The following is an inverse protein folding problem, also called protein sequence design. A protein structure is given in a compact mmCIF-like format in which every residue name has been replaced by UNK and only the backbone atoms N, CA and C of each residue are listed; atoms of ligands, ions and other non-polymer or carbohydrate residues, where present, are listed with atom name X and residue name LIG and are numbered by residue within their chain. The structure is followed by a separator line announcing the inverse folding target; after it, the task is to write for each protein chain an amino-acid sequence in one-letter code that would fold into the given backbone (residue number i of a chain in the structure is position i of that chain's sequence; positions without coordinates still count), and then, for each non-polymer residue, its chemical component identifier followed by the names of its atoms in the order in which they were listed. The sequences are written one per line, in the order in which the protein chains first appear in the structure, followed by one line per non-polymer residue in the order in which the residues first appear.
data_IF_471889052717
#
_entry.id   IF_471889052717
#
_cell.length_a   1.000
_cell.length_b   1.000
_cell.length_c   1.000
_cell.angle_alpha   90.00
_cell.angle_beta   90.00
_cell.angle_gamma   90.00
#
_symmetry.space_group_name_H-M   'P 1'
#
loop_
_entity.id
_entity.type
_entity.pdbx_description
1 polymer ?
#
# COMPACT_ATOMS: atom_id res chain seq x y z
N UNK A 1 23.81 30.83 42.57
CA UNK A 1 23.70 30.30 41.05
C UNK A 1 23.22 29.26 40.69
N UNK A 2 21.80 29.07 40.47
CA UNK A 2 20.96 27.87 40.23
C UNK A 2 20.44 27.92 39.03
N UNK A 3 21.11 27.11 38.15
CA UNK A 3 21.10 27.20 36.48
C UNK A 3 19.64 26.15 36.42
N UNK A 4 18.70 26.81 35.46
CA UNK A 4 17.78 26.51 34.99
C UNK A 4 17.77 25.03 33.50
N UNK A 5 17.78 23.94 34.51
CA UNK A 5 17.58 22.43 33.62
C UNK A 5 16.30 22.09 33.98
N UNK A 6 15.51 22.96 34.16
CA UNK A 6 13.89 22.34 34.20
C UNK A 6 13.19 22.23 32.39
N UNK A 7 13.78 23.65 31.98
CA UNK A 7 13.08 24.20 30.83
C UNK A 7 13.54 23.10 29.10
N UNK A 8 14.04 22.52 29.18
CA UNK A 8 15.24 21.79 28.35
C UNK A 8 14.68 20.19 28.43
N UNK A 9 14.55 19.79 29.30
CA UNK A 9 13.73 18.36 30.25
C UNK A 9 12.01 18.41 29.51
N UNK A 10 11.47 19.27 30.02
CA UNK A 10 9.96 19.71 29.23
C UNK A 10 9.88 19.56 28.25
N UNK A 11 10.11 20.70 27.51
CA UNK A 11 10.48 20.38 25.93
C UNK A 11 10.76 19.78 25.01
N UNK A 12 12.04 18.53 25.38
CA UNK A 12 12.02 16.81 25.10
C UNK A 12 10.94 15.71 25.32
N UNK A 13 10.39 15.55 26.42
CA UNK A 13 9.49 15.59 26.90
C UNK A 13 8.25 15.42 26.24
N UNK A 14 7.71 16.67 26.42
CA UNK A 14 6.77 16.67 25.09
C UNK A 14 6.80 16.96 23.78
N UNK A 15 7.72 17.33 23.00
CA UNK A 15 8.49 16.91 21.25
C UNK A 15 8.01 15.04 21.44
N UNK A 16 8.79 14.20 22.35
CA UNK A 16 8.70 13.05 22.50
C UNK A 16 7.35 12.51 22.62
N UNK A 17 6.65 13.27 23.49
CA UNK A 17 5.16 12.73 23.76
C UNK A 17 4.18 13.27 22.19
N UNK A 18 4.35 14.48 21.26
CA UNK A 18 3.79 14.34 20.69
C UNK A 18 4.37 13.70 19.09
N UNK A 19 5.41 13.28 19.62
CA UNK A 19 5.65 12.12 18.40
C UNK A 19 5.65 10.59 18.64
N UNK A 20 5.35 10.76 20.02
CA UNK A 20 4.52 9.06 20.30
C UNK A 20 3.21 9.19 20.15
N UNK A 21 2.27 10.15 19.91
CA UNK A 21 1.14 10.36 19.70
C UNK A 21 0.91 10.37 18.55
N UNK A 22 1.47 10.83 17.44
CA UNK A 22 1.48 11.04 16.61
C UNK A 22 1.71 9.38 16.00
N UNK A 23 2.77 8.91 16.13
CA UNK A 23 2.55 7.12 15.89
C UNK A 23 1.75 6.16 16.02
N UNK A 24 1.34 6.37 17.09
CA UNK A 24 0.28 5.63 17.77
C UNK A 24 -1.45 6.23 16.76
N UNK A 25 -1.50 7.31 15.96
CA UNK A 25 -2.27 7.87 15.34
C UNK A 25 -2.18 7.17 14.14
N UNK A 26 -1.19 6.72 13.35
CA UNK A 26 -0.90 6.35 12.47
C UNK A 26 -1.01 4.92 11.91
N UNK A 27 -0.91 4.47 13.29
CA UNK A 27 -0.99 2.40 13.41
C UNK A 27 -2.36 2.06 13.27
N UNK A 28 -3.71 3.32 13.97
CA UNK A 28 -4.93 3.11 13.44
C UNK A 28 -5.44 3.10 12.32
N UNK A 29 -4.88 3.54 11.18
CA UNK A 29 -5.40 3.37 10.20
C UNK A 29 -4.28 2.88 8.86
N UNK A 30 -3.97 1.97 9.58
CA UNK A 30 -3.01 0.87 8.66
C UNK A 30 -3.73 -0.44 9.03
N UNK A 31 -2.94 -1.42 8.28
CA UNK A 31 -3.45 -3.11 8.93
C UNK A 31 -1.95 -3.33 8.26
N UNK A 32 -1.63 -4.72 8.62
CA UNK A 32 -0.78 -5.65 8.47
C UNK A 32 -0.78 -6.35 7.39
N UNK A 33 0.26 -6.42 6.38
CA UNK A 33 -0.16 -7.53 5.43
C UNK A 33 0.89 -8.33 5.64
N UNK A 34 0.61 -9.78 6.25
CA UNK A 34 1.68 -10.65 6.33
C UNK A 34 2.65 -11.12 5.46
N UNK A 35 3.88 -11.18 5.18
CA UNK A 35 4.43 -11.78 4.32
C UNK A 35 4.73 -12.82 3.85
N UNK A 36 5.33 -13.39 2.76
CA UNK A 36 5.25 -14.89 2.25
C UNK A 36 4.54 -14.52 1.15
N UNK A 37 4.57 -16.16 0.30
CA UNK A 37 4.09 -16.34 -1.11
C UNK A 37 2.95 -16.20 -1.69
N UNK A 38 2.22 -15.66 -2.46
CA UNK A 38 0.71 -16.17 -2.59
C UNK A 38 0.91 -16.04 -4.90
N UNK A 39 -0.20 -16.50 -5.23
CA UNK A 39 -0.45 -16.66 -6.70
C UNK A 39 -0.83 -15.28 -7.20
N UNK A 40 0.00 -14.29 -8.06
CA UNK A 40 -0.28 -13.34 -8.41
C UNK A 40 -0.75 -13.01 -9.66
N UNK A 41 -2.13 -12.33 -10.52
CA UNK A 41 -2.68 -12.67 -11.79
C UNK A 41 -3.84 -13.37 -11.78
N UNK A 42 -4.50 -14.19 -12.53
CA UNK A 42 -5.33 -14.52 -13.19
C UNK A 42 -5.52 -15.36 -14.34
N UNK A 43 -6.00 -17.20 -13.48
CA UNK A 43 -6.11 -17.95 -14.70
C UNK A 43 -7.32 -17.83 -15.66
N UNK A 44 -7.18 -17.85 -16.92
CA UNK A 44 -8.33 -17.73 -18.13
C UNK A 44 -9.00 -16.39 -18.01
N UNK A 45 -7.75 -15.43 -17.62
CA UNK A 45 -8.58 -13.48 -17.91
C UNK A 45 -7.57 -13.00 -19.17
N UNK A 46 -7.53 -11.59 -19.19
CA UNK A 46 -6.30 -11.24 -19.68
C UNK A 46 -5.04 -11.87 -20.37
N UNK A 47 -4.49 -11.54 -21.41
CA UNK A 47 -3.23 -12.04 -21.66
C UNK A 47 -2.15 -11.40 -20.60
N UNK A 48 -2.28 -9.89 -19.97
CA UNK A 48 -1.47 -9.12 -19.48
C UNK A 48 -1.61 -9.74 -17.74
N UNK A 49 -2.80 -10.23 -17.36
CA UNK A 49 -2.87 -10.74 -15.89
C UNK A 49 -2.10 -12.51 -16.13
N UNK A 50 -1.65 -12.94 -17.32
CA UNK A 50 -1.10 -14.17 -17.19
C UNK A 50 0.50 -13.97 -17.48
N UNK A 51 1.05 -15.16 -16.86
CA UNK A 51 0.38 -16.47 -16.54
C UNK A 51 0.19 -16.09 -14.70
N UNK A 52 -0.52 -17.20 -14.03
CA UNK A 52 -0.64 -16.78 -12.62
C UNK A 52 0.09 -17.12 -12.17
N UNK A 53 1.34 -16.74 -11.46
CA UNK A 53 2.86 -16.40 -11.15
C UNK A 53 2.83 -15.99 -9.78
N UNK A 54 3.79 -17.78 -8.82
CA UNK A 54 3.97 -17.16 -7.27
C UNK A 54 4.84 -16.37 -6.94
N UNK A 55 4.48 -15.51 -6.15
CA UNK A 55 5.55 -13.64 -5.71
C UNK A 55 5.77 -13.77 -4.71
N UNK A 56 6.57 -13.71 -3.85
CA UNK A 56 6.80 -13.67 -2.30
C UNK A 56 7.06 -12.08 -1.83
N UNK A 57 6.15 -11.63 -1.49
CA UNK A 57 6.32 -10.49 -0.34
C UNK A 57 6.84 -10.34 1.17
N UNK A 58 7.26 -9.32 0.99
CA UNK A 58 7.89 -8.67 2.47
C UNK A 58 7.04 -8.55 3.29
N UNK A 59 6.79 -8.61 4.51
CA UNK A 59 5.58 -8.12 5.40
C UNK A 59 5.18 -6.63 5.64
N UNK A 60 4.57 -5.65 4.92
CA UNK A 60 4.25 -4.12 5.27
C UNK A 60 2.95 -4.06 5.89
N UNK A 61 2.88 -2.38 5.94
CA UNK A 61 1.61 -2.09 6.43
C UNK A 61 0.98 -1.15 5.49
N UNK A 62 -0.27 -1.06 5.20
CA UNK A 62 -1.01 -0.51 3.61
C UNK A 62 -2.19 0.16 4.45
N UNK A 63 -2.74 1.06 3.95
CA UNK A 63 -3.89 2.27 4.52
C UNK A 63 -5.11 1.12 4.43
N UNK A 64 -6.07 1.50 5.43
CA UNK A 64 -6.97 0.59 5.00
C UNK A 64 -8.04 1.09 4.20
N UNK A 65 -7.70 2.46 3.50
CA UNK A 65 -8.72 3.09 2.49
C UNK A 65 -8.07 4.03 1.91
N UNK A 66 -8.48 4.26 0.47
CA UNK A 66 -7.47 5.01 -0.05
C UNK A 66 -7.32 6.47 0.53
N UNK A 67 -5.98 7.52 0.33
CA UNK A 67 -5.86 8.64 1.01
C UNK A 67 -6.89 9.79 1.00
N UNK A 68 -7.52 10.07 1.90
CA UNK A 68 -9.15 11.36 2.07
C UNK A 68 -8.09 12.48 1.62
N UNK A 69 -9.25 13.47 0.99
CA UNK A 69 -8.76 14.47 0.77
C UNK A 69 -8.99 15.50 2.18
N UNK A 70 -9.07 15.02 2.97
CA UNK A 70 -8.59 15.85 4.44
C UNK A 70 -7.37 15.23 4.88
N UNK A 71 -7.26 14.44 4.72
CA UNK A 71 -5.84 13.81 5.16
C UNK A 71 -4.65 14.23 3.93
N UNK A 72 -4.87 14.39 2.75
CA UNK A 72 -3.97 15.25 1.39
C UNK A 72 -3.70 16.54 2.32
N UNK A 73 -5.11 17.45 2.48
CA UNK A 73 -4.81 18.55 2.82
C UNK A 73 -3.66 19.12 4.13
N UNK A 74 -4.04 18.01 5.16
CA UNK A 74 -3.62 18.51 6.24
C UNK A 74 -1.80 18.24 5.92
N UNK A 75 -1.40 16.92 5.29
CA UNK A 75 0.38 17.01 4.60
C UNK A 75 0.27 18.27 3.67
N UNK A 76 -0.21 18.23 2.90
CA UNK A 76 -0.25 19.29 1.69
C UNK A 76 0.08 20.72 2.52
N UNK A 77 -0.51 21.25 3.46
CA UNK A 77 -0.73 22.47 4.42
C UNK A 77 1.17 22.33 5.04
N UNK A 78 1.25 21.23 5.44
CA UNK A 78 2.39 21.18 5.78
C UNK A 78 3.84 21.28 4.59
N UNK A 79 3.69 20.63 3.76
CA UNK A 79 4.62 19.78 3.13
C UNK A 79 5.20 20.87 2.03
N UNK A 80 4.04 22.55 1.84
CA UNK A 80 4.01 23.41 0.72
C UNK A 80 5.08 24.33 2.03
N UNK A 81 5.11 24.07 3.00
CA UNK A 81 5.91 25.14 4.04
C UNK A 81 7.66 24.29 3.93
N UNK A 82 7.75 23.20 3.89
CA UNK A 82 8.65 22.08 3.88
C UNK A 82 9.23 22.33 2.89
N UNK A 83 8.74 22.87 1.47
CA UNK A 83 9.91 23.00 0.19
C UNK A 83 8.54 21.78 -0.50
N UNK A 84 8.23 21.26 -1.01
CA UNK A 84 6.92 20.51 -1.57
C UNK A 84 6.31 21.25 -2.48
N UNK A 85 6.22 20.70 -3.52
CA UNK A 85 5.39 21.35 -4.74
C UNK A 85 4.49 20.09 -5.23
N UNK A 86 3.36 20.18 -5.41
CA UNK A 86 2.23 19.47 -6.56
C UNK A 86 1.57 20.70 -7.71
N UNK A 87 1.45 19.51 -8.57
CA UNK A 87 0.88 20.30 -9.73
C UNK A 87 -1.09 19.96 -9.43
N UNK A 88 -0.78 18.55 -8.82
CA UNK A 88 -2.53 18.50 -8.70
C UNK A 88 -2.59 19.06 -7.03
N UNK A 89 -3.72 19.22 -6.80
CA UNK A 89 -3.68 19.84 -4.70
C UNK A 89 -5.52 19.88 -4.68
N UNK A 90 -5.44 19.77 -3.54
CA UNK A 90 -7.00 19.53 -3.03
C UNK A 90 -8.24 20.22 -3.70
N UNK A 91 -7.69 21.24 -4.31
CA UNK A 91 -9.06 21.68 -4.69
C UNK A 91 -9.19 21.68 -5.81
N UNK A 92 -8.42 21.14 -6.99
CA UNK A 92 -9.41 20.02 -7.56
C UNK A 92 -9.75 18.78 -7.68
N UNK A 93 -9.32 18.07 -6.41
CA UNK A 93 -10.21 16.75 -6.04
C UNK A 93 -11.59 17.08 -6.03
N UNK A 94 -12.06 18.30 -5.88
CA UNK A 94 -13.22 18.76 -5.04
C UNK A 94 -14.55 18.57 -6.80
N UNK A 95 -13.57 18.53 -7.87
CA UNK A 95 -14.11 18.15 -9.23
C UNK A 95 -14.84 17.05 -9.69
N UNK A 96 -14.21 15.87 -8.67
CA UNK A 96 -14.94 14.26 -8.54
C UNK A 96 -15.50 14.16 -7.64
N UNK A 97 -15.74 14.69 -6.67
CA UNK A 97 -16.81 14.85 -5.71
C UNK A 97 -18.24 15.25 -6.23
N UNK A 98 -19.36 14.55 -5.90
CA UNK A 98 -20.62 15.03 -6.07
C UNK A 98 -20.79 16.32 -5.21
N UNK A 99 -21.46 17.05 -6.17
CA UNK A 99 -21.41 18.54 -5.76
C UNK A 99 -22.37 18.96 -4.26
N UNK A 100 -23.47 17.93 -3.93
CA UNK A 100 -23.66 17.54 -2.78
C UNK A 100 -22.93 17.42 -1.37
N UNK A 101 -22.25 16.87 -1.40
CA UNK A 101 -21.56 16.19 -0.06
C UNK A 101 -19.72 16.72 -0.24
N UNK A 102 -19.74 17.59 -0.95
CA UNK A 102 -17.71 18.09 -0.95
C UNK A 102 -17.32 18.59 0.66
N UNK A 103 -18.19 18.71 1.28
CA UNK A 103 -17.24 19.78 3.01
C UNK A 103 -17.64 18.62 3.82
N UNK A 104 -17.46 16.99 3.61
CA UNK A 104 -17.05 16.54 4.76
C UNK A 104 -15.86 15.81 4.72
N UNK A 105 -15.18 15.98 3.73
CA UNK A 105 -13.34 15.81 3.49
C UNK A 105 -13.43 14.10 3.56
N UNK A 106 -14.22 13.35 4.05
CA UNK A 106 -13.99 11.80 4.19
C UNK A 106 -13.85 10.88 2.75
N UNK A 107 -13.98 11.78 1.49
CA UNK A 107 -13.98 11.51 0.27
C UNK A 107 -12.11 11.02 0.03
N UNK A 108 -12.16 9.88 -0.93
CA UNK A 108 -10.70 9.61 -1.23
C UNK A 108 -10.30 10.77 -2.30
N UNK A 109 -9.27 11.12 -1.93
CA UNK A 109 -8.12 11.80 -2.65
C UNK A 109 -8.04 11.45 -4.66
N UNK A 110 -8.29 12.45 -5.68
CA UNK A 110 -8.89 12.39 -7.05
C UNK A 110 -7.76 13.43 -7.50
N UNK A 111 -7.68 13.45 -8.87
CA UNK A 111 -6.96 14.17 -9.66
C UNK A 111 -5.69 14.39 -9.61
N UNK A 112 -5.37 13.02 -9.13
CA UNK A 112 -3.80 13.18 -8.20
C UNK A 112 -3.18 12.28 -9.38
N UNK A 113 -2.22 12.85 -10.10
CA UNK A 113 -0.79 12.33 -10.85
C UNK A 113 -0.19 11.70 -9.69
N UNK A 114 0.66 10.93 -10.76
CA UNK A 114 1.81 9.39 -9.86
C UNK A 114 2.82 10.56 -9.12
N UNK A 115 3.42 11.51 -9.97
CA UNK A 115 4.54 12.46 -9.24
C UNK A 115 4.17 12.92 -8.07
N UNK A 116 2.46 13.59 -7.71
CA UNK A 116 2.60 14.04 -6.54
C UNK A 116 2.11 12.98 -5.59
N UNK A 117 1.66 11.77 -5.88
CA UNK A 117 1.37 10.84 -4.98
C UNK A 117 2.50 10.36 -4.44
N UNK A 118 3.91 10.36 -5.46
CA UNK A 118 5.45 9.81 -5.00
C UNK A 118 5.42 11.01 -3.93
N UNK A 119 5.56 12.63 -4.24
CA UNK A 119 6.09 13.12 -3.66
C UNK A 119 5.42 13.70 -2.39
N UNK A 120 4.20 13.47 -2.26
CA UNK A 120 2.99 13.44 -0.78
C UNK A 120 3.37 12.23 -0.28
N UNK A 121 3.41 10.92 -0.52
CA UNK A 121 3.95 9.71 0.53
C UNK A 121 5.65 9.87 1.12
N UNK A 122 6.45 10.96 0.25
CA UNK A 122 7.63 11.39 0.89
C UNK A 122 7.15 12.64 2.01
N UNK A 123 6.33 13.40 1.77
CA UNK A 123 5.68 14.76 2.62
C UNK A 123 5.08 14.11 3.90
N UNK A 124 4.11 12.91 3.57
CA UNK A 124 3.80 12.42 4.94
C UNK A 124 4.83 11.68 5.85
N UNK A 125 6.00 11.16 5.59
CA UNK A 125 6.96 10.56 5.67
C UNK A 125 7.45 11.51 6.89
N UNK A 126 8.05 12.55 5.87
CA UNK A 126 8.51 13.38 7.14
C UNK A 126 7.45 13.79 7.84
N UNK A 127 6.51 14.38 7.53
CA UNK A 127 5.23 15.07 8.94
C UNK A 127 4.93 14.22 10.05
N UNK A 128 5.46 12.29 9.51
CA UNK A 128 4.89 11.81 10.71
C UNK A 128 6.57 11.41 11.13
N UNK A 129 7.31 11.89 10.67
CA UNK A 129 8.96 11.74 11.75
C UNK A 129 9.42 10.42 11.04
N UNK A 130 9.27 9.88 9.93
CA UNK A 130 10.38 9.09 9.13
C UNK A 130 10.95 9.47 8.25
N UNK A 131 11.89 8.49 7.87
CA UNK A 131 12.69 9.23 6.38
C UNK A 131 11.98 8.80 5.33
N UNK A 132 12.23 9.87 4.26
CA UNK A 132 11.54 9.97 2.95
C UNK A 132 11.82 8.64 2.16
N UNK A 133 11.32 7.97 1.43
CA UNK A 133 12.18 6.66 0.64
C UNK A 133 12.51 6.89 -0.92
N UNK A 134 11.56 8.30 -1.34
CA UNK A 134 12.14 8.77 -2.60
C UNK A 134 12.51 9.75 -2.67
N UNK A 135 13.72 9.79 -3.88
CA UNK A 135 14.99 10.54 -4.04
C UNK A 135 14.62 10.82 -5.67
N UNK A 136 15.21 12.28 -6.36
CA UNK A 136 15.84 12.35 -7.26
C UNK A 136 17.07 11.25 -7.78
N UNK A 137 17.83 11.26 -7.70
CA UNK A 137 19.05 9.99 -7.73
C UNK A 137 19.61 9.06 -7.24
N UNK A 138 20.56 8.48 -7.32
CA UNK A 138 20.55 7.23 -7.16
C UNK A 138 21.30 7.29 -5.92
N UNK A 139 21.90 7.82 -5.76
CA UNK A 139 22.75 8.58 -4.64
C UNK A 139 21.82 8.69 -2.99
N UNK A 140 20.75 9.13 -3.88
CA UNK A 140 19.62 9.00 -2.53
C UNK A 140 20.09 10.67 -1.59
N UNK A 141 20.66 11.37 -2.01
CA UNK A 141 21.38 12.71 -1.96
C UNK A 141 19.98 13.51 -2.03
N UNK A 142 19.41 13.43 -3.12
CA UNK A 142 18.23 14.32 -3.20
C UNK A 142 17.15 13.89 -2.84
N UNK A 143 15.84 14.65 -1.56
CA UNK A 143 14.55 14.24 -1.80
C UNK A 143 14.05 14.31 -2.52
N UNK A 144 12.85 13.46 -3.11
CA UNK A 144 11.94 13.96 -4.49
C UNK A 144 10.78 15.25 -3.58
N UNK A 145 10.79 16.04 -3.60
CA UNK A 145 9.93 16.87 -3.18
C UNK A 145 9.34 18.22 -4.55
N UNK A 146 9.70 18.14 -5.68
CA UNK A 146 9.27 19.27 -6.29
C UNK A 146 9.57 18.63 -7.72
N UNK A 147 9.06 19.14 -9.09
CA UNK A 147 9.02 18.56 -10.60
C UNK A 147 7.88 17.73 -10.88
N UNK A 148 8.18 16.80 -11.80
CA UNK A 148 7.67 15.24 -12.10
C UNK A 148 9.00 14.78 -13.24
N UNK A 149 9.88 14.20 -12.30
CA UNK A 149 11.06 13.84 -12.79
C UNK A 149 10.77 11.97 -12.44
N UNK A 150 11.21 11.57 -13.63
CA UNK A 150 11.00 10.24 -13.64
C UNK A 150 12.00 9.98 -12.90
N UNK A 151 11.96 8.82 -11.92
CA UNK A 151 12.50 7.82 -11.17
C UNK A 151 12.47 6.80 -11.28
N UNK A 152 13.68 5.56 -11.03
CA UNK A 152 13.97 4.48 -11.34
C UNK A 152 13.61 3.53 -10.03
N UNK A 153 14.11 2.63 -9.98
CA UNK A 153 14.35 2.03 -8.51
C UNK A 153 15.59 2.07 -7.51
N UNK A 154 16.54 2.34 -8.30
CA UNK A 154 17.62 2.51 -7.36
C UNK A 154 17.43 4.45 -6.59
N UNK A 155 16.68 5.00 -7.26
CA UNK A 155 16.43 6.30 -6.66
C UNK A 155 15.09 6.24 -5.31
N UNK A 156 14.92 4.98 -4.83
CA UNK A 156 14.14 4.36 -3.89
C UNK A 156 15.06 3.64 -2.89
N UNK A 157 14.59 4.27 -1.48
CA UNK A 157 15.37 3.61 -0.78
C UNK A 157 13.76 2.70 -0.28
N UNK A 158 14.21 1.13 -0.66
CA UNK A 158 12.96 0.20 -0.56
C UNK A 158 13.09 -0.62 0.70
N UNK A 159 14.56 -0.27 1.76
CA UNK A 159 14.00 -0.83 3.06
C UNK A 159 13.87 0.07 4.08
N UNK A 160 13.73 1.55 3.88
CA UNK A 160 13.51 2.64 4.49
C UNK A 160 11.58 2.45 4.98
N UNK A 161 11.84 3.20 6.18
CA UNK A 161 10.24 2.66 6.81
C UNK A 161 9.22 4.17 6.64
N UNK A 162 9.62 4.68 5.66
CA UNK A 162 8.99 5.69 5.19
C UNK A 162 7.68 5.46 4.51
N UNK A 163 6.60 6.26 3.70
CA UNK A 163 5.65 5.80 3.28
C UNK A 163 5.82 6.34 2.08
N UNK A 164 5.15 4.91 1.05
CA UNK A 164 5.22 5.02 -0.12
C UNK A 164 4.05 4.34 -0.95
N UNK A 165 3.99 4.06 -2.15
CA UNK A 165 2.85 3.32 -3.08
C UNK A 165 3.36 2.29 -2.67
N UNK A 166 2.19 1.29 -3.12
CA UNK A 166 2.41 -0.02 -2.91
C UNK A 166 3.19 -0.60 -4.60
N UNK A 167 4.14 -1.81 -4.59
CA UNK A 167 3.99 -2.47 -5.85
C UNK A 167 2.81 -3.35 -6.50
N UNK A 168 2.76 -3.20 -7.62
CA UNK A 168 1.36 -4.29 -8.26
C UNK A 168 0.98 -4.87 -7.55
N UNK A 169 2.32 -6.22 -6.99
CA UNK A 169 2.47 -7.26 -5.94
C UNK A 169 2.28 -6.91 -4.62
N UNK A 170 2.20 -6.04 -4.04
CA UNK A 170 1.90 -5.58 -2.61
C UNK A 170 0.32 -5.16 -2.64
N UNK A 171 -0.03 -4.39 -3.91
CA UNK A 171 -1.19 -3.94 -3.81
C UNK A 171 -2.48 -5.22 -4.08
N UNK A 172 -2.05 -6.35 -5.46
CA UNK A 172 -2.59 -7.33 -5.92
C UNK A 172 -2.55 -8.41 -3.98
N UNK A 173 -1.41 -8.51 -3.60
CA UNK A 173 -1.88 -9.51 -2.01
C UNK A 173 -2.55 -8.63 -1.15
N UNK A 174 -2.37 -7.27 -1.15
CA UNK A 174 -3.47 -7.04 0.03
C UNK A 174 -4.40 -7.10 -0.46
N UNK A 175 -5.23 -6.79 -1.59
CA UNK A 175 -6.52 -6.48 -2.19
C UNK A 175 -6.91 -8.31 -2.41
N UNK A 176 -6.15 -9.16 -2.78
CA UNK A 176 -6.65 -10.31 -2.28
C UNK A 176 -7.69 -11.17 -1.22
N UNK A 177 -6.56 -10.53 0.48
CA UNK A 177 -6.89 -10.78 1.65
C UNK A 177 -6.70 -11.99 1.84
N UNK A 178 -5.87 -12.77 1.39
CA UNK A 178 -5.43 -14.42 1.55
C UNK A 178 -6.08 -15.25 0.56
N UNK A 179 -7.14 -14.55 0.12
CA UNK A 179 -7.82 -15.57 -0.68
C UNK A 179 -7.46 -15.87 -2.58
N UNK A 180 -7.54 -16.67 -2.59
CA UNK A 180 -6.77 -17.37 -3.65
C UNK A 180 -7.76 -17.32 -5.22
N UNK A 181 -7.21 -16.50 -6.08
CA UNK A 181 -8.25 -17.02 -7.45
C UNK A 181 -9.63 -16.68 -7.56
N UNK A 182 -9.62 -15.86 -6.66
CA UNK A 182 -11.20 -15.03 -6.86
C UNK A 182 -11.06 -13.73 -8.07
N UNK A 183 -12.51 -13.11 -8.49
CA UNK A 183 -12.18 -11.86 -9.15
C UNK A 183 -12.26 -10.86 -7.92
N UNK A 184 -12.59 -10.81 -6.64
CA UNK A 184 -13.35 -9.83 -5.87
C UNK A 184 -12.66 -10.40 -4.50
N UNK A 185 -12.14 -9.51 -3.54
CA UNK A 185 -11.96 -9.56 -2.18
C UNK A 185 -12.96 -10.63 -1.61
N UNK A 186 -14.05 -10.73 -1.80
CA UNK A 186 -15.28 -11.79 -1.14
C UNK A 186 -15.97 -13.02 -2.39
N UNK A 187 -14.80 -12.75 -3.54
CA UNK A 187 -15.18 -13.93 -4.03
C UNK A 187 -15.42 -14.24 -5.55
N UNK A 188 -16.34 -14.53 -6.11
CA UNK A 188 -16.28 -13.95 -7.89
C UNK A 188 -17.22 -13.65 -8.43
N UNK A 189 -18.43 -12.64 -7.54
CA UNK A 189 -19.55 -11.94 -7.28
C UNK A 189 -19.49 -10.60 -7.10
N UNK A 190 -20.14 -9.58 -7.75
CA UNK A 190 -20.32 -8.32 -6.98
C UNK A 190 -21.60 -7.79 -7.57
N UNK A 191 -22.02 -7.16 -6.65
CA UNK A 191 -23.26 -5.98 -6.67
C UNK A 191 -23.50 -4.86 -6.11
N UNK A 192 -24.14 -3.93 -6.14
CA UNK A 192 -23.47 -2.81 -5.59
C UNK A 192 -24.06 -2.16 -4.04
N UNK A 193 -24.09 -3.63 -3.90
CA UNK A 193 -23.79 -3.39 -1.89
C UNK A 193 -22.42 -3.87 -1.47
N UNK A 194 -21.52 -4.09 -2.47
CA UNK A 194 -20.02 -4.77 -2.00
C UNK A 194 -18.78 -3.65 -2.34
N UNK A 195 -19.71 -2.64 -3.65
CA UNK A 195 -18.50 -1.69 -4.08
C UNK A 195 -19.08 -0.97 -4.40
N UNK A 196 -18.92 0.20 -5.13
CA UNK A 196 -18.95 1.63 -5.29
C UNK A 196 -18.37 1.64 -7.00
N UNK A 197 -19.40 1.25 -7.83
CA UNK A 197 -18.99 1.43 -9.35
C UNK A 197 -20.39 1.63 -10.43
N UNK A 198 -20.20 2.01 -11.60
CA UNK A 198 -21.24 2.74 -12.47
C UNK A 198 -23.16 1.81 -12.09
N UNK A 199 -23.64 2.73 -11.48
CA UNK A 199 -24.96 2.44 -11.20
C UNK A 199 -25.17 1.49 -10.31
N UNK A 200 -24.54 0.85 -9.22
CA UNK A 200 -24.00 0.20 -8.18
C UNK A 200 -25.30 0.69 -7.08
N UNK A 201 -26.11 2.06 -7.33
CA UNK A 201 -27.31 1.53 -6.65
C UNK A 201 -26.97 2.51 -5.07
N UNK A 202 -25.57 2.91 -4.89
CA UNK A 202 -25.48 3.66 -3.88
C UNK A 202 -26.14 5.49 -4.03
N UNK A 203 -26.49 6.66 -3.27
CA UNK A 203 -26.49 7.20 -3.28
C UNK A 203 -25.42 8.64 -3.90
N UNK A 204 -24.58 8.19 -4.29
CA UNK A 204 -23.60 8.53 -4.88
C UNK A 204 -23.02 8.74 -6.56
N UNK A 205 -24.31 8.43 -7.06
CA UNK A 205 -24.50 8.05 -8.40
C UNK A 205 -23.63 9.05 -9.37
N UNK A 206 -22.73 8.38 -10.34
CA UNK A 206 -21.27 8.78 -11.43
C UNK A 206 -20.38 9.66 -10.30
N UNK A 207 -19.98 9.15 -9.24
CA UNK A 207 -19.23 10.17 -7.83
C UNK A 207 -18.51 8.60 -6.59
N UNK A 208 -17.50 9.25 -6.64
CA UNK A 208 -16.80 8.70 -5.07
C UNK A 208 -17.32 8.66 -4.16
N UNK A 209 -17.58 7.27 -3.05
CA UNK A 209 -18.38 7.35 -2.17
C UNK A 209 -17.17 7.94 -0.85
N UNK A 210 -17.68 8.12 0.24
CA UNK A 210 -16.46 8.47 1.34
C UNK A 210 -16.09 7.11 1.64
N UNK A 211 -14.66 7.12 1.96
CA UNK A 211 -13.92 5.74 2.21
C UNK A 211 -14.63 4.87 3.68
N UNK A 212 -14.50 3.49 3.11
CA UNK A 212 -15.08 2.58 3.78
C UNK A 212 -16.84 3.20 4.26
N UNK A 213 -17.30 3.04 2.93
CA UNK A 213 -18.72 3.11 2.88
C UNK A 213 -19.49 2.17 3.04
N UNK A 214 -19.08 0.92 2.64
CA UNK A 214 -19.27 -0.29 2.59
C UNK A 214 -19.06 -0.74 3.73
N UNK A 215 -19.74 -0.81 4.88
CA UNK A 215 -19.17 -0.95 6.42
C UNK A 215 -19.88 -1.25 6.98
N UNK A 216 -21.37 -2.58 6.69
CA UNK A 216 -22.33 -3.03 6.90
C UNK A 216 -23.64 -1.87 7.18
N UNK A 217 -23.38 -0.29 7.45
CA UNK A 217 -24.20 0.71 7.59
C UNK A 217 -25.01 1.19 5.96
N UNK A 218 -24.06 1.07 5.15
CA UNK A 218 -24.46 1.88 3.79
C UNK A 218 -25.91 1.76 3.13
N UNK A 219 -26.25 2.54 2.61
CA UNK A 219 -27.36 2.59 2.49
C UNK A 219 -27.54 2.65 0.65
N UNK A 220 -28.40 1.86 0.14
CA UNK A 220 -28.54 1.45 -1.09
C UNK A 220 -30.10 1.56 -1.90
N UNK A 221 -30.10 2.35 -2.76
CA UNK A 221 -31.21 2.88 -3.58
C UNK A 221 -31.75 1.60 -4.30
N UNK A 222 -33.24 1.88 -4.47
CA UNK A 222 -33.68 0.46 -4.54
C UNK A 222 -33.87 -0.23 -6.53
N UNK A 223 -32.38 0.21 -7.24
CA UNK A 223 -31.96 0.22 -8.36
C UNK A 223 -31.09 -0.89 -8.55
N UNK A 224 -30.58 -1.61 -7.28
CA UNK A 224 -29.71 -2.55 -7.31
C UNK A 224 -30.31 -3.49 -8.60
N UNK A 225 -29.66 -3.96 -10.15
CA UNK A 225 -29.79 -5.07 -10.60
C UNK A 225 -29.45 -5.99 -10.04
N UNK A 226 -30.14 -6.89 -8.94
CA UNK A 226 -30.18 -8.15 -8.20
C UNK A 226 -30.38 -8.77 -9.11
N UNK A 227 -29.70 -9.97 -9.23
CA UNK A 227 -29.71 -11.19 -9.66
C UNK A 227 -30.23 -11.86 -8.61
N UNK A 228 -31.66 -11.96 -8.11
CA UNK A 228 -32.83 -12.26 -7.25
C UNK A 228 -32.79 -11.88 -5.86
N UNK A 229 -33.48 -11.13 -5.53
CA UNK A 229 -34.49 -11.26 -4.66
C UNK A 229 -34.04 -9.74 -3.61
N UNK A 230 -35.16 -9.92 -3.48
CA UNK A 230 -35.20 -8.31 -1.94
C UNK A 230 -34.25 -8.31 -0.92
N UNK A 231 -33.01 -8.76 -0.98
CA UNK A 231 -32.56 -8.46 -0.09
C UNK A 231 -31.37 -7.67 0.18
N UNK A 232 -31.84 -6.48 0.43
CA UNK A 232 -30.62 -5.26 0.59
C UNK A 232 -29.56 -5.43 1.89
N UNK A 233 -28.66 -6.70 1.20
CA UNK A 233 -27.55 -6.72 2.39
C UNK A 233 -26.79 -5.20 2.52
N UNK A 234 -26.65 -4.98 4.15
CA UNK A 234 -25.44 -4.43 4.33
C UNK A 234 -24.56 -5.39 5.06
N UNK A 235 -23.64 -5.48 4.51
CA UNK A 235 -22.33 -5.96 4.33
C UNK A 235 -21.08 -5.34 5.07
N UNK A 236 -20.97 -5.90 5.88
CA UNK A 236 -19.05 -5.04 5.73
C UNK A 236 -18.12 -6.04 4.75
N UNK A 237 -17.33 -5.33 3.62
CA UNK A 237 -17.04 -6.08 2.56
C UNK A 237 -15.82 -5.49 2.83
N UNK A 238 -15.26 -5.07 3.94
CA UNK A 238 -13.49 -5.03 4.14
C UNK A 238 -12.92 -6.70 4.14
N UNK A 239 -11.88 -6.63 3.08
CA UNK A 239 -11.09 -7.86 2.97
C UNK A 239 -10.58 -8.63 4.70
N UNK A 240 -10.04 -9.61 4.55
CA UNK A 240 -9.31 -10.17 5.65
C UNK A 240 -8.36 -9.57 6.55
N UNK A 241 -7.61 -8.88 5.36
CA UNK A 241 -6.51 -7.53 6.26
C UNK A 241 -7.22 -6.41 6.23
N UNK A 242 -8.38 -6.10 6.91
CA UNK A 242 -9.39 -5.07 7.15
C UNK A 242 -9.48 -3.45 5.92
N UNK A 243 -9.39 -4.09 4.65
CA UNK A 243 -8.97 -2.89 3.61
C UNK A 243 -10.28 -2.77 3.05
N UNK A 244 -10.51 -1.67 3.09
CA UNK A 244 -12.45 -0.68 2.16
C UNK A 244 -11.55 -0.25 0.93
N UNK A 245 -12.52 0.04 -0.12
CA UNK A 245 -12.39 0.33 -1.59
C UNK A 245 -11.31 -0.55 -2.33
N UNK A 246 -11.10 -1.65 -2.34
CA UNK A 246 -10.06 -2.18 -3.52
C UNK A 246 -11.23 -2.39 -4.19
N UNK A 247 -12.44 -2.19 -4.49
CA UNK A 247 -12.81 -2.72 -5.64
C UNK A 247 -14.02 -1.36 -6.41
N UNK A 248 -13.33 -0.50 -7.03
CA UNK A 248 -14.68 0.58 -7.57
C UNK A 248 -13.82 1.46 -6.62
N UNK A 249 -14.92 2.42 -6.18
CA UNK A 249 -14.83 4.35 -5.81
C UNK A 249 -13.70 4.66 -6.30
N UNK A 250 -12.21 4.50 -6.53
CA UNK A 250 -11.44 5.29 -7.36
C UNK A 250 -10.16 4.27 -7.49
N UNK A 251 -9.84 4.31 -8.83
CA UNK A 251 -8.47 3.31 -8.73
C UNK A 251 -7.16 4.18 -8.25
N UNK A 252 -6.40 3.14 -8.06
CA UNK A 252 -5.07 3.58 -7.48
C UNK A 252 -3.89 3.13 -7.82
N UNK A 253 -3.10 4.45 -7.94
CA UNK A 253 -2.10 4.31 -8.28
C UNK A 253 -0.62 3.08 -7.98
N UNK A 254 -0.27 2.76 -8.73
CA UNK A 254 1.20 1.52 -7.93
C UNK A 254 2.25 2.01 -8.58
N UNK A 255 3.72 1.54 -7.96
CA UNK A 255 4.86 2.24 -8.12
C UNK A 255 5.28 1.53 -9.82
N UNK A 256 4.54 0.21 -10.13
CA UNK A 256 4.79 -0.18 -11.12
C UNK A 256 5.15 0.65 -12.49
N UNK A 257 5.80 0.70 -13.97
CA UNK A 257 5.86 0.55 -14.94
C UNK A 257 5.33 -0.23 -15.42
N UNK A 258 4.27 -0.32 -16.64
CA UNK A 258 3.59 -1.72 -17.16
C UNK A 258 4.49 -2.27 -18.30
N UNK A 259 4.52 -3.70 -18.47
CA UNK A 259 4.67 -4.53 -19.60
C UNK A 259 3.46 -5.54 -19.39
N UNK A 260 3.10 -6.06 -20.44
CA UNK A 260 1.41 -6.45 -20.89
C UNK A 260 2.31 -8.04 -20.51
N UNK A 261 3.40 -8.10 -21.41
CA UNK A 261 4.22 -9.73 -20.65
C UNK A 261 4.83 -9.56 -19.71
N UNK A 262 4.94 -8.97 -18.66
CA UNK A 262 5.64 -8.58 -17.56
C UNK A 262 5.72 -10.03 -16.66
N UNK A 263 4.50 -10.92 -16.72
CA UNK A 263 4.51 -11.50 -15.58
C UNK A 263 4.83 -12.73 -16.21
N UNK A 264 5.13 -13.11 -17.36
CA UNK A 264 5.95 -14.31 -18.21
C UNK A 264 7.69 -13.70 -18.80
N UNK A 265 7.68 -12.48 -18.36
CA UNK A 265 9.02 -11.93 -18.63
C UNK A 265 10.46 -12.76 -17.13
N UNK A 266 10.98 -13.09 -18.14
CA UNK A 266 12.53 -13.86 -17.82
C UNK A 266 13.02 -12.65 -16.43
N UNK A 267 13.12 -11.36 -16.74
CA UNK A 267 13.44 -10.21 -15.69
C UNK A 267 12.87 -10.08 -14.93
N UNK A 268 11.45 -10.82 -14.48
CA UNK A 268 9.96 -10.59 -13.86
C UNK A 268 10.61 -11.18 -12.40
N UNK A 269 11.35 -10.60 -11.51
CA UNK A 269 11.39 -10.83 -10.19
C UNK A 269 10.32 -11.50 -9.59
N UNK A 270 10.34 -12.55 -8.77
CA UNK A 270 9.49 -13.34 -7.39
C UNK A 270 9.38 -12.88 -6.17
N UNK A 271 10.55 -12.26 -6.35
CA UNK A 271 10.54 -11.68 -4.53
C UNK A 271 10.27 -10.22 -4.33
N UNK A 272 9.49 -10.06 -4.01
CA UNK A 272 9.28 -8.04 -3.94
C UNK A 272 9.55 -7.49 -4.88
N UNK A 273 8.67 -7.87 -6.44
CA UNK A 273 8.91 -7.51 -7.68
C UNK A 273 8.45 -6.11 -7.61
N UNK A 274 8.86 -4.87 -8.69
CA UNK A 274 8.88 -3.66 -8.55
C UNK A 274 8.24 -2.98 -10.21
N UNK A 275 7.96 -3.97 -10.62
CA UNK A 275 7.40 -4.23 -12.77
C UNK A 275 8.68 -4.20 -13.23
N UNK A 276 8.80 -3.76 -14.16
CA UNK A 276 9.95 -3.83 -15.66
C UNK A 276 10.55 -2.01 -15.55
N UNK A 277 11.85 -2.15 -15.21
CA UNK A 277 12.72 -1.08 -15.26
C UNK A 277 12.41 -0.33 -16.75
N UNK A 278 11.81 1.28 -16.68
CA UNK A 278 11.78 2.31 -17.72
C UNK A 278 13.04 2.39 -18.68
N UNK A 279 13.90 1.42 -18.48
CA UNK A 279 15.02 1.55 -19.47
C UNK A 279 14.47 0.44 -20.43
N UNK A 280 13.75 -1.03 -19.67
CA UNK A 280 13.28 -1.96 -20.95
C UNK A 280 12.18 -1.31 -21.43
N UNK A 281 11.67 -0.28 -21.64
CA UNK A 281 10.46 0.21 -22.04
C UNK A 281 10.55 1.15 -23.52
N UNK A 282 9.51 1.46 -24.07
CA UNK A 282 9.52 1.62 -25.22
C UNK A 282 9.00 2.88 -24.74
N UNK A 283 9.41 4.32 -25.38
CA UNK A 283 8.80 5.52 -25.33
C UNK A 283 6.89 5.74 -25.26
N UNK A 284 6.77 5.18 -26.16
CA UNK A 284 5.28 5.00 -26.25
C UNK A 284 4.68 4.25 -25.32
N UNK A 285 5.49 3.45 -24.67
CA UNK A 285 4.83 2.05 -23.31
C UNK A 285 5.14 2.53 -22.35
N UNK A 286 5.58 3.46 -21.72
CA UNK A 286 5.76 4.24 -20.71
C UNK A 286 4.63 4.79 -20.14
N UNK A 287 3.86 3.87 -19.36
CA UNK A 287 2.51 3.93 -18.40
C UNK A 287 2.63 3.28 -17.21
N UNK A 288 2.07 4.09 -16.00
CA UNK A 288 2.21 3.46 -14.70
C UNK A 288 1.42 2.51 -14.12
N UNK A 289 1.48 1.37 -14.06
CA UNK A 289 -0.17 0.67 -13.41
C UNK A 289 -0.65 1.55 -12.57
N UNK A 290 -2.18 1.62 -12.50
CA UNK A 290 -3.19 1.18 -11.34
C UNK A 290 -4.13 0.15 -11.37
N UNK A 291 -4.53 0.19 -10.32
CA UNK A 291 -5.38 -0.97 -9.97
C UNK A 291 -6.83 -0.20 -9.19
N UNK A 292 -7.71 -1.81 -9.09
CA UNK A 292 -9.18 -1.51 -8.40
C UNK A 292 -10.48 -1.18 -8.90
N UNK A 293 -10.15 -0.49 -10.16
CA UNK A 293 -10.95 0.22 -11.09
C UNK A 293 -11.92 1.13 -10.18
N UNK A 294 -12.84 1.64 -10.72
CA UNK A 294 -13.69 2.89 -10.26
C UNK A 294 -15.05 3.14 -10.31
N UNK A 295 -15.72 3.86 -9.98
CA UNK A 295 -17.24 4.32 -9.86
C UNK A 295 -17.38 4.57 -11.21
N UNK A 296 -16.86 4.69 -12.42
CA UNK A 296 -17.21 4.72 -13.73
C UNK A 296 -17.29 3.62 -14.52
N UNK A 297 -16.46 2.66 -13.90
CA UNK A 297 -16.58 0.92 -14.61
C UNK A 297 -17.83 0.13 -14.16
N UNK A 298 -18.33 -0.98 -15.21
CA UNK A 298 -19.88 -1.48 -14.87
C UNK A 298 -19.43 -2.62 -15.07
N UNK A 299 -19.92 -3.82 -13.96
CA UNK A 299 -19.53 -5.17 -13.95
C UNK A 299 -21.28 -5.91 -15.22
N UNK A 300 -21.76 -5.00 -15.68
CA UNK A 300 -22.78 -5.36 -16.97
C UNK A 300 -21.89 -5.26 -18.23
N UNK A 301 -20.82 -4.16 -18.57
CA UNK A 301 -20.47 -4.29 -19.68
C UNK A 301 -19.22 -4.99 -19.97
N UNK A 302 -19.18 -5.91 -21.07
CA UNK A 302 -18.24 -7.05 -21.18
C UNK A 302 -17.21 -6.77 -21.16
N UNK A 303 -16.48 -5.30 -21.85
CA UNK A 303 -15.61 -4.80 -21.83
C UNK A 303 -15.02 -4.26 -20.72
N UNK A 304 -15.63 -3.86 -19.46
CA UNK A 304 -16.11 -2.69 -18.46
C UNK A 304 -16.17 -3.78 -16.90
N UNK A 305 -16.85 -4.67 -17.22
CA UNK A 305 -16.64 -5.81 -16.27
C UNK A 305 -15.63 -6.29 -15.69
N UNK A 306 -14.60 -6.72 -16.26
CA UNK A 306 -13.21 -7.01 -16.05
C UNK A 306 -12.47 -6.06 -15.09
N UNK A 307 -12.59 -4.90 -14.96
CA UNK A 307 -11.76 -3.45 -14.56
C UNK A 307 -12.21 -3.28 -13.25
N UNK A 308 -13.10 -3.84 -12.84
CA UNK A 308 -13.36 -3.84 -11.04
C UNK A 308 -12.55 -5.16 -10.48
N UNK A 309 -12.00 -6.37 -11.47
CA UNK A 309 -11.14 -7.48 -10.67
C UNK A 309 -9.89 -7.14 -10.29
N UNK A 310 -9.44 -7.78 -9.26
CA UNK A 310 -7.96 -7.32 -8.55
C UNK A 310 -7.52 -7.70 -9.56
N UNK A 311 -7.34 -8.79 -10.26
CA UNK A 311 -6.05 -8.81 -11.22
C UNK A 311 -6.32 -8.18 -12.93
N UNK A 312 -7.17 -6.98 -12.65
CA UNK A 312 -7.35 -6.26 -13.87
C UNK A 312 -5.73 -5.35 -13.58
N UNK A 313 -5.18 -4.90 -14.70
CA UNK A 313 -4.17 -4.34 -14.67
C UNK A 313 -4.61 -2.73 -15.37
N UNK A 314 -5.10 -1.86 -14.62
CA UNK A 314 -4.98 -0.19 -15.64
C UNK A 314 -3.52 0.17 -16.02
N UNK A 315 -3.81 1.26 -16.97
CA UNK A 315 -2.55 1.82 -17.70
C UNK A 315 -2.78 3.24 -17.38
N UNK A 316 -2.22 4.41 -17.26
CA UNK A 316 -1.83 5.41 -17.55
C UNK A 316 -0.43 6.23 -17.57
N UNK A 317 -0.56 7.16 -18.42
CA UNK A 317 0.91 8.28 -18.37
C UNK A 317 0.88 8.27 -16.71
N UNK A 318 2.07 9.05 -16.31
CA UNK A 318 2.40 9.34 -14.89
C UNK A 318 1.63 10.42 -14.89
N UNK A 319 1.75 11.74 -15.62
CA UNK A 319 0.69 12.80 -15.45
C UNK A 319 -0.73 12.93 -15.58
N UNK A 320 -0.95 11.84 -16.23
CA UNK A 320 -2.75 11.60 -16.15
C UNK A 320 -3.08 11.68 -14.65
N UNK A 321 -4.36 13.23 -14.68
CA UNK A 321 -4.97 13.02 -13.47
C UNK A 321 -6.27 12.95 -14.00
N UNK A 322 -7.25 11.93 -12.75
CA UNK A 322 -8.53 11.82 -13.04
C UNK A 322 -9.71 11.99 -11.75
N UNK A 323 -10.77 12.30 -11.89
CA UNK A 323 -11.68 12.08 -10.80
C UNK A 323 -11.88 10.68 -10.09
N UNK A 324 -11.34 9.87 -11.23
CA UNK A 324 -11.26 8.43 -11.10
C UNK A 324 -10.24 7.78 -10.61
N UNK A 325 -8.90 8.60 -10.12
CA UNK A 325 -7.78 8.05 -9.98
C UNK A 325 -7.30 8.94 -8.47
N UNK A 326 -6.90 7.93 -7.70
CA UNK A 326 -6.37 8.71 -6.32
C UNK A 326 -5.00 7.42 -6.09
N UNK A 327 -5.21 6.76 -5.07
CA UNK A 327 -4.13 6.25 -4.55
C UNK A 327 -4.13 5.74 -2.56
N UNK A 328 -4.01 4.69 -2.50
CA UNK A 328 -3.17 4.33 -1.04
C UNK A 328 -1.82 4.15 -0.75
N UNK A 329 -1.05 4.65 0.61
CA UNK A 329 0.26 4.51 1.04
C UNK A 329 0.44 2.82 1.07
N UNK A 330 1.42 2.76 1.47
CA UNK A 330 1.88 1.40 2.33
C UNK A 330 3.33 2.01 2.71
N UNK A 331 3.96 1.20 4.04
CA UNK A 331 5.06 1.34 4.19
C UNK A 331 5.76 -0.17 4.62
N UNK A 332 7.09 -0.10 4.58
CA UNK A 332 7.78 -1.69 5.07
C UNK A 332 7.94 -1.57 6.81
N UNK A 333 7.99 -2.41 7.39
CA UNK A 333 8.20 -2.67 8.51
C UNK A 333 10.18 -2.33 8.34
N UNK A 334 10.13 -1.43 10.11
CA UNK A 334 11.43 -1.24 10.03
C UNK A 334 11.92 -2.81 10.27
N UNK A 335 13.06 -3.28 9.52
CA UNK A 335 13.91 -4.22 9.51
C UNK A 335 14.58 -4.09 10.94
N UNK A 336 14.10 -5.33 11.85
CA UNK A 336 13.91 -4.67 13.32
C UNK A 336 15.57 -4.55 13.45
N UNK A 337 15.81 -3.34 13.80
CA UNK A 337 17.40 -2.85 14.64
C UNK A 337 17.79 -3.54 15.55
N UNK A 338 16.73 -4.44 16.33
CA UNK A 338 17.56 -5.64 16.80
C UNK A 338 18.56 -6.28 16.33
N UNK A 339 17.96 -6.75 15.32
CA UNK A 339 19.03 -7.33 14.67
C UNK A 339 20.61 -6.56 13.95
N UNK A 340 20.37 -5.53 14.27
CA UNK A 340 21.37 -5.00 13.79
C UNK A 340 22.27 -4.59 14.81
N UNK A 341 21.79 -5.04 16.43
CA UNK A 341 22.47 -4.12 17.66
C UNK A 341 23.12 -6.26 17.86
N UNK A 342 22.85 -7.17 16.82
CA UNK A 342 23.95 -8.66 16.82
C UNK A 342 25.60 -8.25 16.94
N UNK A 343 26.11 -8.46 18.44
CA UNK A 343 27.16 -8.66 18.24
C UNK A 343 27.78 -10.01 17.98
N UNK A 344 28.69 -9.81 17.03
CA UNK A 344 29.62 -10.86 16.42
C UNK A 344 30.61 -12.26 16.96
N UNK A 345 30.28 -12.92 17.45
CA UNK A 345 30.76 -14.33 18.10
C UNK A 345 31.85 -15.18 17.70
N UNK A 346 33.45 -15.07 17.86
CA UNK A 346 33.92 -15.70 17.84
C UNK A 346 35.29 -14.80 16.81
N UNK A 347 36.09 -15.37 15.94
CA UNK A 347 36.76 -14.83 14.43
C UNK A 347 35.67 -13.69 13.42
N UNK A 348 36.70 -13.16 12.68
CA UNK A 348 35.80 -12.91 11.37
C UNK A 348 34.93 -13.76 10.45
N UNK A 349 35.22 -14.82 10.46
CA UNK A 349 34.77 -16.08 9.69
C UNK A 349 32.93 -17.10 10.84
N UNK A 350 32.97 -16.54 11.85
CA UNK A 350 32.23 -16.64 12.56
C UNK A 350 30.47 -16.71 12.17
N UNK A 351 29.64 -17.27 12.16
CA UNK A 351 28.30 -17.33 11.67
C UNK A 351 27.34 -17.05 13.02
N UNK A 352 28.31 -17.26 14.22
CA UNK A 352 27.92 -16.80 15.86
C UNK A 352 27.18 -15.25 15.56
N UNK A 353 26.31 -15.27 16.55
CA UNK A 353 25.97 -14.21 17.33
C UNK A 353 25.36 -13.67 18.20
N UNK A 354 25.49 -13.26 19.26
CA UNK A 354 24.41 -12.42 20.57
C UNK A 354 24.06 -11.39 20.51
N UNK A 355 22.96 -11.80 20.74
CA UNK A 355 21.84 -10.53 21.18
C UNK A 355 21.14 -10.27 22.75
N UNK A 356 21.18 -9.59 23.15
CA UNK A 356 20.85 -9.61 24.86
C UNK A 356 19.52 -10.54 25.34
N UNK A 357 18.49 -10.06 24.20
CA UNK A 357 16.77 -11.13 24.58
C UNK A 357 16.84 -12.26 24.14
N UNK A 358 17.85 -12.96 22.90
CA UNK A 358 17.44 -14.62 22.36
C UNK A 358 19.35 -15.26 22.71
N UNK A 359 20.02 -14.42 23.32
CA UNK A 359 21.15 -15.23 23.48
C UNK A 359 22.03 -15.66 22.09
N UNK A 360 23.09 -16.31 22.18
CA UNK A 360 23.91 -16.86 21.51
C UNK A 360 23.23 -17.41 20.43
N UNK A 361 23.28 -17.50 19.22
CA UNK A 361 22.44 -18.39 18.06
C UNK A 361 23.66 -17.93 16.46
N UNK A 362 23.49 -19.17 15.90
CA UNK A 362 24.20 -19.29 14.53
C UNK A 362 23.22 -18.97 13.27
N UNK A 363 23.37 -17.66 12.25
CA UNK A 363 23.02 -17.61 11.67
C UNK A 363 23.31 -18.56 9.97
N UNK A 364 21.95 -18.99 9.19
CA UNK A 364 22.66 -20.04 8.07
C UNK A 364 22.32 -18.78 6.98
N UNK A 365 22.63 -19.22 5.90
CA UNK A 365 22.20 -18.56 4.59
C UNK A 365 20.89 -18.58 3.90
N UNK A 366 20.57 -18.95 4.74
CA UNK A 366 18.49 -18.84 4.20
C UNK A 366 18.07 -18.50 5.23
N UNK A 367 17.89 -17.55 5.99
CA UNK A 367 17.38 -16.77 7.02
C UNK A 367 17.01 -17.52 8.37
N UNK A 368 17.36 -18.99 8.07
CA UNK A 368 17.17 -20.02 9.38
C UNK A 368 18.45 -19.40 11.11
N UNK A 369 18.27 -19.29 11.92
CA UNK A 369 18.73 -19.20 13.20
C UNK A 369 18.40 -20.60 14.00
N UNK A 370 20.10 -21.22 14.15
CA UNK A 370 19.86 -22.43 15.22
C UNK A 370 20.49 -21.62 16.99
N UNK A 371 19.21 -22.18 18.08
CA UNK A 371 19.32 -21.47 19.17
C UNK A 371 19.85 -23.17 20.11
N UNK A 372 20.82 -22.62 21.02
CA UNK A 372 21.58 -23.90 21.43
C UNK A 372 20.28 -25.06 22.40
N UNK A 373 19.41 -23.96 22.85
CA UNK A 373 18.13 -24.22 23.66
C UNK A 373 16.66 -24.79 22.76
N UNK A 374 17.05 -23.93 21.40
CA UNK A 374 15.35 -24.40 21.20
C UNK A 374 15.32 -24.99 19.66
N UNK A 375 16.97 -24.89 18.85
CA UNK A 375 17.15 -25.58 18.12
C UNK A 375 16.93 -24.85 16.83
N UNK A 376 16.55 -25.48 15.38
CA UNK A 376 16.33 -23.99 14.38
C UNK A 376 14.69 -23.58 14.62
N UNK A 377 14.99 -22.08 14.31
CA UNK A 377 14.40 -21.04 14.65
C UNK A 377 13.99 -20.38 13.12
N UNK A 378 13.04 -20.34 12.48
CA UNK A 378 13.23 -19.35 11.31
C UNK A 378 12.49 -17.94 11.90
N UNK A 379 13.07 -16.73 12.23
CA UNK A 379 12.44 -15.49 12.26
C UNK A 379 11.83 -15.11 11.70
N UNK A 380 10.20 -15.46 11.66
CA UNK A 380 9.61 -14.28 11.09
C UNK A 380 9.46 -12.98 11.80
N UNK A 381 9.32 -11.92 11.25
CA UNK A 381 9.09 -10.74 11.73
C UNK A 381 7.67 -10.48 12.39
N UNK A 382 7.76 -10.85 13.14
CA UNK A 382 6.44 -10.71 14.23
C UNK A 382 6.88 -9.47 15.44
N UNK A 383 5.83 -8.83 15.36
CA UNK A 383 6.00 -7.81 16.46
C UNK A 383 5.70 -8.30 18.16
N UNK A 384 6.61 -8.39 18.85
CA UNK A 384 7.04 -8.66 20.07
C UNK A 384 6.42 -9.38 20.68
N UNK A 385 5.42 -10.45 20.67
CA UNK A 385 5.29 -11.26 21.81
C UNK A 385 4.82 -13.16 21.53
N UNK A 386 5.53 -13.39 20.54
CA UNK A 386 5.32 -14.61 20.11
C UNK A 386 6.19 -15.38 19.30
N UNK A 387 7.67 -15.39 19.80
CA UNK A 387 8.85 -16.81 18.65
C UNK A 387 7.83 -17.70 18.88
N UNK A 388 7.27 -18.25 17.36
CA UNK A 388 6.62 -19.75 17.95
C UNK A 388 8.12 -21.23 17.60
N UNK A 389 8.27 -21.97 18.27
CA UNK A 389 9.37 -22.76 18.12
C UNK A 389 8.51 -23.62 17.20
N UNK A 390 8.51 -23.95 15.99
CA UNK A 390 8.18 -25.21 15.61
C UNK A 390 8.84 -26.79 16.06
N UNK A 391 7.55 -27.15 16.08
CA UNK A 391 8.10 -29.07 16.94
C UNK A 391 8.60 -29.19 15.54
N UNK A 392 10.22 -29.84 15.39
CA UNK A 392 10.69 -30.58 14.31
C UNK A 392 9.97 -32.07 14.28
N UNK A 393 9.15 -32.36 13.60
CA UNK A 393 8.53 -33.88 13.42
C UNK A 393 9.98 -34.26 12.99
N UNK A 394 10.64 -35.43 13.99
CA UNK A 394 11.56 -35.99 13.92
C UNK A 394 10.48 -37.41 13.75
N UNK A 395 10.77 -37.88 11.94
CA UNK A 395 11.03 -39.33 11.71
C UNK A 395 12.03 -39.39 11.27
#
# INVERSE_FOLDING_TARGET
MVRDYSIFGSLFFFLSLILLLKGLHSEEYMSVVEGGSFPMGQANALDDEQPVRFVSITTFHIDKTEVTINFWRKIEKWAVKSGYRFSSGSSNAKRGLSWHFADTGDYPMNMVNWYDAVKWSNARSEFMGRQPVYFTDSKKDTIYKTGETEIDETCVNWTGTGYRLPSEAEWEKAARGGIQGKNYPWGNFIDGSLANYKRSGDPFDDAATPVGYFNGEQIITSNVNSLGGENKRKLDVRNNYQLYDITGNVGEWTWDWYQANWYSNSKSSVTDPKGPELSDLKTSEQYKVYRGGDFRDSPNDEERSRKLRIAFRHVANPEFASRTLGFRCIRSDAVDELWIEKQKIGSVESKWFYVNWLGSFFQSKDDWVYHEEWGWIYPTAVSYTHLRAHETFAN
#
